data_IF_964509122673
#
_entry.id   IF_964509122673
#
_cell.length_a   1.000
_cell.length_b   1.000
_cell.length_c   1.000
_cell.angle_alpha   90.00
_cell.angle_beta   90.00
_cell.angle_gamma   90.00
#
_symmetry.space_group_name_H-M   'P 1'
#
loop_
_entity.id
_entity.type
_entity.pdbx_description
1 polymer ?
#
# COMPACT_ATOMS: atom_id res chain seq x y z
N UNK A 1 13.98 15.77 -15.13
CA UNK A 1 12.47 15.74 -14.24
C UNK A 1 12.52 15.85 -12.80
N UNK A 2 11.94 16.08 -11.72
CA UNK A 2 12.32 16.44 -10.33
C UNK A 2 12.00 14.95 -10.44
N UNK A 3 12.18 14.31 -9.14
CA UNK A 3 12.62 12.72 -8.63
C UNK A 3 11.36 13.37 -7.44
N UNK A 4 9.87 12.10 -7.03
CA UNK A 4 9.02 12.21 -5.64
C UNK A 4 9.32 11.04 -5.08
N UNK A 5 9.48 11.11 -3.79
CA UNK A 5 8.98 10.05 -2.79
C UNK A 5 7.80 9.71 -3.04
N UNK A 6 7.53 8.07 -3.26
CA UNK A 6 6.79 7.40 -3.31
C UNK A 6 6.59 6.32 -2.04
N UNK A 7 5.37 5.93 -1.54
CA UNK A 7 5.53 5.02 -0.45
C UNK A 7 4.93 3.52 -1.03
N UNK A 8 5.37 2.79 -0.87
CA UNK A 8 5.02 1.54 -1.43
C UNK A 8 4.54 0.46 -0.31
N UNK A 9 3.13 0.51 -0.11
CA UNK A 9 2.04 -0.97 0.53
C UNK A 9 2.43 -1.93 -0.03
N UNK A 10 3.42 -2.87 0.54
CA UNK A 10 3.63 -4.69 -0.17
C UNK A 10 2.55 -5.52 0.90
N UNK A 11 2.28 -6.27 0.07
CA UNK A 11 1.71 -7.60 1.09
C UNK A 11 1.89 -8.48 -0.18
N UNK A 12 2.28 -9.65 0.83
CA UNK A 12 2.79 -10.73 -0.88
C UNK A 12 3.61 -10.82 -1.86
N UNK A 13 2.84 -10.88 -3.09
CA UNK A 13 2.92 -10.46 -4.07
C UNK A 13 2.44 -8.87 -4.40
N UNK A 14 1.22 -8.70 -4.36
CA UNK A 14 1.04 -7.27 -4.11
C UNK A 14 1.40 -6.01 -4.15
N UNK A 15 1.17 -4.94 -4.63
CA UNK A 15 1.93 -3.66 -4.03
C UNK A 15 1.03 -2.54 -4.95
N UNK A 16 0.75 -1.17 -4.02
CA UNK A 16 -0.20 -0.09 -3.93
C UNK A 16 0.74 1.18 -3.45
N UNK A 17 1.14 1.97 -4.78
CA UNK A 17 2.22 3.01 -4.65
C UNK A 17 1.12 4.42 -4.24
N UNK A 18 1.60 5.22 -2.91
CA UNK A 18 1.11 6.69 -2.75
C UNK A 18 2.19 7.30 -2.14
N UNK A 19 1.17 8.83 -2.74
CA UNK A 19 2.38 10.31 -3.03
C UNK A 19 2.44 10.78 -1.51
N UNK A 20 2.05 9.92 -0.72
CA UNK A 20 2.06 10.49 1.17
C UNK A 20 2.02 9.21 2.15
N UNK A 21 2.93 9.05 2.86
CA UNK A 21 2.29 7.99 3.99
C UNK A 21 1.50 7.93 4.81
N UNK A 22 0.52 9.35 5.10
CA UNK A 22 -0.65 9.23 5.52
C UNK A 22 -1.70 7.99 4.91
N UNK A 23 -1.46 8.10 2.89
CA UNK A 23 -2.53 7.16 2.55
C UNK A 23 -1.97 5.75 2.47
N UNK A 24 -0.69 5.66 2.49
CA UNK A 24 -0.28 4.39 2.83
C UNK A 24 -0.53 3.63 3.38
N UNK A 25 -0.28 4.38 4.59
CA UNK A 25 -1.07 3.76 6.33
C UNK A 25 -2.66 3.69 6.70
N UNK A 26 -3.15 4.74 6.12
CA UNK A 26 -4.24 4.60 5.90
C UNK A 26 -5.18 3.30 5.20
N UNK A 27 -4.59 2.59 3.96
CA UNK A 27 -4.94 1.27 3.05
C UNK A 27 -4.24 0.41 4.07
N UNK A 28 -3.35 0.35 4.63
CA UNK A 28 -3.10 -0.49 5.75
C UNK A 28 -4.13 -0.98 7.41
N UNK A 29 -4.59 0.10 7.35
CA UNK A 29 -5.28 -0.08 8.25
C UNK A 29 -6.72 -0.23 8.10
N UNK A 30 -7.52 -0.07 6.87
CA UNK A 30 -8.12 -0.15 6.30
C UNK A 30 -8.81 -2.10 6.03
N UNK A 31 -7.66 -2.71 5.65
CA UNK A 31 -7.57 -4.01 4.68
C UNK A 31 -7.47 -4.80 6.49
N UNK A 32 -6.37 -4.27 7.44
CA UNK A 32 -6.44 -5.27 8.70
C UNK A 32 -7.97 -4.67 9.29
N UNK A 33 -8.78 -4.05 9.19
CA UNK A 33 -10.47 -3.54 9.64
C UNK A 33 -10.92 -4.74 9.04
N UNK A 34 -11.04 -4.76 7.51
CA UNK A 34 -11.38 -5.49 7.18
C UNK A 34 -11.08 -7.14 7.19
N UNK A 35 -9.84 -7.43 7.51
CA UNK A 35 -9.77 -8.90 7.86
C UNK A 35 -10.21 -9.31 9.07
N UNK A 36 -9.87 -8.37 10.20
CA UNK A 36 -10.08 -8.25 11.29
C UNK A 36 -11.67 -8.83 11.94
N UNK A 37 -12.87 -8.69 10.83
CA UNK A 37 -13.83 -9.13 11.00
C UNK A 37 -14.45 -10.30 10.75
N UNK A 38 -13.83 -11.11 10.39
CA UNK A 38 -14.00 -12.69 10.11
C UNK A 38 -13.00 -13.61 10.80
N UNK A 39 -12.07 -13.04 11.39
CA UNK A 39 -10.46 -13.71 12.35
C UNK A 39 -10.83 -14.04 13.50
N UNK A 40 -10.53 -15.04 14.42
CA UNK A 40 -10.81 -15.63 15.47
C UNK A 40 -9.75 -15.01 16.05
N UNK A 41 -10.00 -15.44 17.30
CA UNK A 41 -8.92 -15.07 18.63
C UNK A 41 -7.81 -15.78 18.86
N UNK A 42 -6.40 -14.82 18.59
CA UNK A 42 -5.26 -15.70 18.32
C UNK A 42 -4.77 -16.77 17.04
N UNK A 43 -5.39 -15.54 15.95
CA UNK A 43 -5.47 -15.42 14.92
C UNK A 43 -4.10 -13.80 14.35
N UNK A 44 -3.74 -14.14 13.50
CA UNK A 44 -2.37 -13.00 12.88
C UNK A 44 -3.17 -12.18 11.60
N UNK A 45 -3.33 -11.50 11.64
CA UNK A 45 -3.26 -10.50 9.88
C UNK A 45 -2.28 -10.53 9.21
N UNK A 46 -2.97 -10.75 8.37
CA UNK A 46 -1.27 -10.56 6.99
C UNK A 46 -0.66 -9.78 7.30
N UNK A 47 1.19 -9.63 7.05
CA UNK A 47 1.96 -8.76 7.21
C UNK A 47 1.71 -8.03 6.20
N UNK A 48 1.67 -6.56 6.44
CA UNK A 48 2.01 -5.67 5.32
C UNK A 48 3.86 -5.03 5.78
N UNK A 49 4.14 -4.08 4.72
CA UNK A 49 4.73 -3.09 4.53
C UNK A 49 5.44 -1.96 3.92
N UNK A 50 5.86 -1.08 4.43
CA UNK A 50 5.95 0.32 3.62
C UNK A 50 7.68 0.40 3.17
N UNK A 51 7.89 0.39 1.44
CA UNK A 51 9.03 0.73 1.17
C UNK A 51 8.93 2.40 0.29
N UNK A 52 9.98 2.57 0.76
CA UNK A 52 10.52 4.33 0.28
C UNK A 52 10.93 3.83 -1.23
N UNK A 53 10.57 4.62 -2.11
CA UNK A 53 10.79 4.61 -3.56
C UNK A 53 11.04 6.02 -3.87
N UNK A 54 12.13 6.53 -4.92
CA UNK A 54 11.64 7.35 -5.99
C UNK A 54 11.70 7.07 -7.34
N UNK A 55 10.43 8.07 -7.74
CA UNK A 55 10.28 7.83 -8.79
C UNK A 55 9.67 9.24 -9.23
N UNK A 56 10.16 9.83 -11.22
CA UNK A 56 9.06 10.92 -11.56
C UNK A 56 7.63 10.74 -11.42
N UNK A 57 7.47 12.21 -11.51
CA UNK A 57 5.66 12.39 -11.39
C UNK A 57 4.80 11.43 -12.99
N UNK A 58 5.62 11.29 -14.28
CA UNK A 58 5.39 11.08 -15.19
C UNK A 58 5.72 9.36 -15.01
N UNK A 59 6.30 9.13 -14.46
CA UNK A 59 6.52 7.39 -14.08
C UNK A 59 5.39 6.84 -12.96
N UNK A 60 5.20 7.87 -12.06
CA UNK A 60 4.02 7.14 -11.37
C UNK A 60 2.32 7.19 -11.86
N UNK A 61 2.40 8.38 -12.31
CA UNK A 61 0.64 8.27 -13.61
C UNK A 61 1.13 7.43 -14.58
N UNK A 62 1.86 6.54 -14.88
CA UNK A 62 1.86 5.67 -15.81
C UNK A 62 1.52 4.52 -15.64
N UNK A 63 1.97 4.06 -13.50
CA UNK A 63 1.72 3.04 -13.06
C UNK A 63 0.48 2.43 -13.53
N UNK A 64 0.30 0.95 -13.75
CA UNK A 64 -0.74 0.75 -13.54
C UNK A 64 -2.07 0.83 -12.68
N UNK A 65 -3.35 1.23 -13.07
CA UNK A 65 -4.09 1.93 -12.29
C UNK A 65 -4.82 0.17 -11.27
N UNK A 66 -5.07 0.67 -10.00
CA UNK A 66 -5.08 -1.17 -9.35
C UNK A 66 -6.28 -0.97 -9.48
N UNK A 67 -7.14 -1.70 -10.26
CA UNK A 67 -8.19 -2.27 -10.27
C UNK A 67 -8.90 -3.22 -9.40
N UNK A 68 -8.65 -3.38 -8.43
CA UNK A 68 -8.77 -4.79 -7.16
C UNK A 68 -9.58 -4.09 -6.05
N UNK A 69 -10.95 -3.81 -5.79
CA UNK A 69 -11.59 -4.58 -4.56
C UNK A 69 -12.36 -6.21 -4.74
#
# INVERSE_FOLDING_TARGET
>A
MAKIKIYKVCSDSNWCAFKTIDSAVALIAAEIEAEAEDMKIGEETRGYYIAVTEMTEEEYDNLPDFNGF
#
